data_IF_694359953976
#
_entry.id   IF_694359953976
#
_cell.length_a   1.000
_cell.length_b   1.000
_cell.length_c   1.000
_cell.angle_alpha   90.00
_cell.angle_beta   90.00
_cell.angle_gamma   90.00
#
_symmetry.space_group_name_H-M   'P 1'
#
loop_
_entity.id
_entity.type
_entity.pdbx_description
1 polymer ?
#
# COMPACT_ATOMS: atom_id res chain seq x y z
N UNK A 1 16.61 -16.93 -8.60
CA UNK A 1 15.94 -16.59 -7.14
C UNK A 1 14.05 -17.28 -7.22
N UNK A 2 13.69 -18.05 -6.54
CA UNK A 2 12.41 -18.38 -6.78
C UNK A 2 11.58 -16.84 -6.58
N UNK A 3 11.07 -16.90 -7.66
CA UNK A 3 9.50 -15.68 -7.78
C UNK A 3 8.73 -16.30 -6.67
N UNK A 4 8.94 -15.85 -5.34
CA UNK A 4 7.57 -15.70 -4.77
C UNK A 4 6.62 -14.62 -4.72
N UNK A 5 5.42 -15.06 -5.51
CA UNK A 5 4.54 -14.48 -5.55
C UNK A 5 3.73 -14.54 -4.04
N UNK A 6 3.97 -13.36 -3.53
CA UNK A 6 3.19 -13.03 -2.45
C UNK A 6 2.18 -11.96 -2.60
N UNK A 7 0.57 -12.76 -2.72
CA UNK A 7 -0.41 -12.94 -2.78
C UNK A 7 -1.28 -11.42 -1.91
N UNK A 8 -1.97 -10.62 -2.27
CA UNK A 8 -2.41 -9.47 -1.21
C UNK A 8 -3.37 -10.67 0.09
N UNK A 9 -3.76 -11.64 -1.19
CA UNK A 9 -4.67 -12.49 0.66
C UNK A 9 -3.31 -12.72 1.67
N UNK A 10 -1.99 -12.29 1.49
CA UNK A 10 -1.31 -12.59 2.76
C UNK A 10 -0.86 -11.38 3.34
N UNK A 11 -1.25 -10.70 2.75
CA UNK A 11 -0.63 -8.64 3.27
C UNK A 11 -1.82 -8.40 4.57
N UNK A 12 -1.26 -8.46 5.46
CA UNK A 12 -2.28 -8.34 6.74
C UNK A 12 -1.79 -6.67 7.22
N UNK A 13 -2.21 -6.26 9.01
CA UNK A 13 -2.14 -5.49 8.81
C UNK A 13 -0.92 -5.77 10.08
N UNK A 14 -0.13 -6.92 10.63
CA UNK A 14 1.19 -6.57 11.25
C UNK A 14 2.16 -7.16 9.89
N UNK A 15 1.87 -7.73 9.08
CA UNK A 15 2.51 -7.49 8.11
C UNK A 15 3.12 -6.41 7.10
N UNK A 16 2.06 -4.96 7.22
CA UNK A 16 1.97 -3.69 7.03
C UNK A 16 2.98 -2.76 7.74
N UNK A 17 2.53 -2.78 8.95
CA UNK A 17 3.25 -2.35 10.35
C UNK A 17 4.25 -2.96 9.92
N UNK A 18 5.03 -3.73 9.58
CA UNK A 18 5.97 -4.40 9.90
C UNK A 18 7.29 -3.86 8.77
N UNK A 19 6.86 -3.21 8.10
CA UNK A 19 7.08 -2.64 6.50
C UNK A 19 7.11 -1.26 6.70
N UNK A 20 6.56 -0.55 7.23
CA UNK A 20 6.88 1.18 7.75
C UNK A 20 8.03 1.58 7.89
N UNK A 21 8.82 2.22 6.53
CA UNK A 21 9.67 2.46 6.35
C UNK A 21 10.31 1.79 5.19
N UNK A 22 9.51 0.29 4.28
CA UNK A 22 10.37 -0.40 3.35
C UNK A 22 9.95 0.32 2.28
N UNK A 23 11.07 0.53 0.94
CA UNK A 23 10.91 0.87 0.10
C UNK A 23 10.10 0.37 -1.17
N UNK A 24 9.14 1.01 -1.59
CA UNK A 24 8.63 0.14 -2.85
C UNK A 24 8.34 1.03 -4.31
N UNK A 25 8.20 0.31 -5.54
CA UNK A 25 8.72 1.01 -6.57
C UNK A 25 7.47 0.46 -7.98
N UNK A 26 7.21 1.51 -8.38
CA UNK A 26 6.44 1.30 -9.23
C UNK A 26 7.32 1.92 -11.03
N UNK A 27 6.71 1.00 -11.81
CA UNK A 27 7.38 1.67 -13.57
C UNK A 27 6.23 2.17 -13.63
N UNK A 28 6.33 3.33 -14.63
CA UNK A 28 5.26 4.54 -15.17
C UNK A 28 4.98 3.94 -16.21
N UNK A 29 6.11 3.96 -17.65
CA UNK A 29 6.14 4.28 -18.63
C UNK A 29 7.34 3.75 -19.39
N UNK A 30 7.67 2.23 -18.74
CA UNK A 30 9.24 1.70 -18.74
C UNK A 30 10.74 2.36 -18.63
N UNK A 31 10.26 3.62 -18.16
CA UNK A 31 11.42 4.70 -18.39
C UNK A 31 11.34 5.33 -16.99
N UNK A 32 11.10 5.73 -16.35
CA UNK A 32 10.16 5.91 -14.80
C UNK A 32 10.39 5.45 -14.15
N UNK A 33 11.00 5.10 -12.95
CA UNK A 33 10.46 4.47 -11.87
C UNK A 33 10.71 5.39 -10.89
N UNK A 34 9.28 5.26 -10.31
CA UNK A 34 8.95 5.81 -9.00
C UNK A 34 9.05 5.24 -7.26
N UNK A 35 9.69 5.73 -6.58
CA UNK A 35 9.78 5.44 -5.55
C UNK A 35 9.07 5.75 -4.15
N UNK A 36 8.28 4.92 -3.68
CA UNK A 36 7.55 5.05 -2.60
C UNK A 36 7.82 4.61 -1.11
N UNK A 37 7.76 4.97 0.12
CA UNK A 37 7.93 4.64 1.02
C UNK A 37 6.78 4.66 1.74
N UNK A 38 6.33 3.17 2.61
CA UNK A 38 5.54 2.79 3.55
C UNK A 38 5.74 3.88 4.87
N UNK A 39 4.79 4.98 4.61
CA UNK A 39 4.80 5.42 6.22
C UNK A 39 3.96 5.27 7.08
N UNK A 40 2.99 4.95 6.67
CA UNK A 40 1.66 4.43 7.78
C UNK A 40 1.43 3.28 7.43
N UNK A 41 0.74 2.28 8.41
CA UNK A 41 -0.45 1.26 8.34
C UNK A 41 -1.10 1.39 9.43
N UNK A 42 -2.83 1.48 8.92
CA UNK A 42 -3.31 1.90 10.39
C UNK A 42 -4.73 1.02 10.08
N UNK A 43 -5.70 0.37 11.21
CA UNK A 43 -6.43 -0.81 10.92
C UNK A 43 -7.58 0.75 10.78
N UNK A 44 -8.44 -0.19 10.08
CA UNK A 44 -9.84 0.58 9.53
C UNK A 44 -10.92 -0.43 10.39
N UNK A 45 -11.07 0.20 11.48
CA UNK A 45 -12.64 -0.54 12.37
C UNK A 45 -13.39 0.20 11.92
N UNK A 46 -14.42 -1.00 10.67
CA UNK A 46 -15.67 -0.89 10.91
C UNK A 46 -16.52 -0.86 11.82
N UNK A 47 -17.00 0.00 12.68
CA UNK A 47 -17.67 0.07 14.03
C UNK A 47 -16.86 -0.60 15.67
N UNK A 48 -17.28 0.06 16.16
CA UNK A 48 -17.06 -0.61 18.07
C UNK A 48 -17.19 -1.82 18.50
N UNK A 49 -18.50 -2.20 17.85
CA UNK A 49 -19.10 -3.29 17.96
C UNK A 49 -18.91 -4.49 16.88
N UNK A 50 -17.77 -5.00 16.38
CA UNK A 50 -17.08 -5.97 15.69
C UNK A 50 -16.08 -6.68 16.88
N UNK A 51 -16.78 -7.20 17.99
CA UNK A 51 -15.75 -7.89 18.69
C UNK A 51 -16.62 -9.85 18.10
N UNK A 52 -16.50 -10.06 17.05
CA UNK A 52 -16.73 -11.50 16.26
C UNK A 52 -15.83 -11.55 15.16
N UNK A 53 -14.39 -11.48 15.54
CA UNK A 53 -13.27 -11.93 14.91
C UNK A 53 -13.15 -11.80 12.99
N UNK A 54 -13.87 -10.83 12.43
CA UNK A 54 -13.92 -10.91 11.11
C UNK A 54 -13.64 -9.48 10.70
N UNK A 55 -14.43 -8.58 11.46
CA UNK A 55 -14.15 -7.13 11.13
C UNK A 55 -13.01 -6.14 11.86
N UNK A 56 -11.76 -6.74 12.04
CA UNK A 56 -10.85 -5.99 12.18
C UNK A 56 -9.68 -6.62 10.65
N UNK A 57 -9.59 -7.12 9.80
CA UNK A 57 -9.03 -7.18 8.87
C UNK A 57 -8.84 -6.46 7.84
N UNK A 58 -9.61 -5.05 7.51
CA UNK A 58 -9.17 -4.06 6.59
C UNK A 58 -8.41 -3.22 7.35
N UNK A 59 -7.92 -2.55 6.95
CA UNK A 59 -6.88 -1.57 6.74
C UNK A 59 -6.54 -0.80 5.80
N UNK A 60 -5.77 0.60 6.06
CA UNK A 60 -5.36 1.73 5.03
C UNK A 60 -3.63 1.59 5.46
N UNK A 61 -2.97 1.92 3.77
CA UNK A 61 -1.51 1.71 4.30
C UNK A 61 -1.45 3.41 3.19
N UNK A 62 -0.73 3.81 4.26
CA UNK A 62 -0.22 5.59 3.55
C UNK A 62 1.14 4.87 3.13
N UNK A 63 1.57 5.88 1.24
CA UNK A 63 2.39 5.60 1.21
C UNK A 63 2.95 7.11 0.32
N UNK A 64 4.27 7.82 1.14
CA UNK A 64 5.16 9.28 0.48
C UNK A 64 5.68 8.38 -0.65
N UNK A 65 4.96 8.86 -1.83
CA UNK A 65 5.97 9.15 -3.08
C UNK A 65 6.61 10.06 -3.61
N UNK A 66 6.96 10.59 -4.44
CA UNK A 66 7.39 11.57 -5.17
C UNK A 66 6.43 13.01 -5.80
N UNK A 67 6.74 14.26 -5.45
CA UNK A 67 6.08 15.57 -5.77
C UNK A 67 5.45 15.20 -7.00
N UNK A 68 6.46 15.05 -8.25
CA UNK A 68 6.14 14.81 -9.48
C UNK A 68 6.78 13.32 -10.01
N UNK A 69 5.89 12.99 -11.34
CA UNK A 69 4.61 12.70 -11.37
C UNK A 69 3.29 12.24 -10.54
N UNK A 70 2.23 13.04 -10.66
CA UNK A 70 1.32 12.89 -9.78
C UNK A 70 0.17 11.77 -10.42
N UNK A 71 0.26 10.81 -9.65
CA UNK A 71 -0.06 9.59 -10.42
C UNK A 71 -1.87 9.88 -9.73
N UNK A 72 -2.20 9.66 -10.91
CA UNK A 72 -4.01 9.61 -10.42
C UNK A 72 -4.42 8.17 -9.59
N UNK A 73 -5.71 8.77 -9.24
CA UNK A 73 -6.38 7.68 -8.56
C UNK A 73 -6.44 6.56 -9.26
N UNK A 74 -5.97 4.86 -9.11
CA UNK A 74 -6.19 3.82 -9.48
C UNK A 74 -5.05 2.78 -9.30
N UNK A 75 -5.49 1.66 -9.70
CA UNK A 75 -4.88 0.16 -9.54
C UNK A 75 -3.43 0.25 -10.05
N UNK A 76 -2.25 0.51 -9.48
CA UNK A 76 -0.78 0.44 -9.72
C UNK A 76 0.09 -0.87 -9.23
N UNK A 77 1.48 -1.65 -10.21
CA UNK A 77 1.92 -2.57 -9.62
C UNK A 77 2.96 -1.99 -8.86
N UNK A 78 2.78 -2.34 -7.53
CA UNK A 78 3.84 -1.70 -6.82
C UNK A 78 4.34 -3.05 -6.33
N UNK A 79 6.17 -2.63 -6.59
CA UNK A 79 6.80 -3.56 -6.23
C UNK A 79 7.79 -3.38 -5.27
N UNK A 80 7.78 -4.38 -4.34
CA UNK A 80 8.70 -4.79 -2.50
C UNK A 80 9.62 -5.78 -3.35
N UNK A 81 10.86 -5.97 -2.64
CA UNK A 81 11.80 -7.16 -2.36
C UNK A 81 11.21 -8.31 -1.54
N UNK A 82 10.60 -7.68 -0.78
CA UNK A 82 9.72 -8.97 -0.23
C UNK A 82 8.35 -9.27 -0.47
N UNK A 83 7.27 -8.43 -1.09
CA UNK A 83 5.93 -8.98 -1.49
C UNK A 83 6.33 -9.24 -2.96
N UNK A 84 7.05 -9.31 -3.60
CA UNK A 84 7.42 -9.33 -4.73
C UNK A 84 6.37 -8.05 -5.31
N UNK A 85 5.70 -8.65 -6.87
CA UNK A 85 4.89 -7.27 -7.23
C UNK A 85 3.02 -7.36 -7.06
N UNK A 86 2.55 -6.08 -6.06
CA UNK A 86 1.35 -6.05 -5.26
C UNK A 86 0.82 -5.12 -6.68
N UNK A 87 -0.73 -5.27 -6.66
CA UNK A 87 -1.76 -4.41 -7.13
C UNK A 87 -2.69 -3.97 -6.73
N UNK A 88 -1.71 -2.34 -6.43
CA UNK A 88 -2.40 -1.79 -5.23
C UNK A 88 -3.51 -0.73 -5.90
N UNK A 89 -4.45 -0.80 -5.26
CA UNK A 89 -5.25 0.43 -5.65
C UNK A 89 -4.69 1.54 -4.58
N UNK A 90 -4.58 2.78 -5.44
CA UNK A 90 -3.97 4.19 -4.49
C UNK A 90 -4.49 5.12 -4.87
N UNK A 91 -5.24 6.30 -4.13
CA UNK A 91 -5.54 7.38 -4.03
C UNK A 91 -4.58 8.62 -3.50
N UNK A 92 -3.99 9.81 -4.24
CA UNK A 92 -3.71 10.61 -3.66
C UNK A 92 -4.15 11.47 -2.55
N UNK A 93 -4.14 11.53 -1.71
CA UNK A 93 -4.87 11.85 -0.41
C UNK A 93 -4.38 13.13 0.06
N UNK A 94 -2.95 13.41 -0.02
CA UNK A 94 -2.28 14.45 0.37
C UNK A 94 -1.13 14.82 -0.95
N UNK A 95 -0.47 16.49 -0.77
CA UNK A 95 0.74 16.58 -1.41
C UNK A 95 1.41 17.83 -0.94
N UNK A 96 2.53 17.78 -0.07
CA UNK A 96 3.14 18.88 0.25
C UNK A 96 4.00 19.22 -1.25
N UNK A 97 4.70 20.32 -0.92
CA UNK A 97 5.95 20.84 -1.89
C UNK A 97 7.01 19.89 -2.24
N UNK A 98 7.06 18.48 -1.54
CA UNK A 98 8.79 17.78 -1.44
C UNK A 98 7.97 16.66 -1.83
N UNK A 99 6.41 16.26 -1.80
CA UNK A 99 6.32 14.42 -1.44
C UNK A 99 4.61 14.33 -2.11
N UNK A 100 4.01 13.33 -2.43
CA UNK A 100 2.78 13.06 -2.51
C UNK A 100 2.34 12.14 -1.85
N UNK A 101 1.07 12.08 -0.73
CA UNK A 101 0.61 10.85 -0.05
C UNK A 101 -0.08 10.58 -0.99
N UNK A 102 0.10 8.87 -0.78
CA UNK A 102 -1.30 7.94 -1.46
C UNK A 102 -1.60 7.12 -0.61
N UNK A 103 -2.95 6.78 -0.34
CA UNK A 103 -3.65 5.65 0.34
C UNK A 103 -3.87 4.76 -0.27
N UNK A 104 -3.91 3.53 0.00
CA UNK A 104 -4.26 1.90 -0.20
C UNK A 104 -5.13 1.83 1.19
N UNK A 105 -6.45 1.04 0.19
CA UNK A 105 -7.06 0.47 1.23
C UNK A 105 -7.03 -1.13 1.04
N UNK A 106 -6.96 -2.31 1.52
CA UNK A 106 -6.96 -3.35 1.70
C UNK A 106 -8.19 -4.17 2.33
N UNK A 107 -9.09 -4.61 1.93
CA UNK A 107 -10.12 -5.35 2.24
C UNK A 107 -10.02 -7.02 1.92
N UNK A 108 -9.86 -7.58 3.40
CA UNK A 108 -9.69 -9.31 3.48
C UNK A 108 -11.21 -9.48 3.56
N UNK A 109 -11.77 -10.34 2.05
CA UNK A 109 -12.85 -11.00 2.65
C UNK A 109 -12.56 -12.48 4.11
N UNK A 110 -13.77 -12.53 4.41
CA UNK A 110 -13.84 -13.36 5.04
C UNK A 110 -13.56 -14.72 5.05
#
# INVERSE_FOLDING_TARGET
>A
MPDQSFEIADLDLAAATARIGDSFHLTLDDTRLLHFELVEATPLTSSPDADTGAANRSFSMLFRGPAEPLLNQGTVPMRNDTWGTCHLFVVPVDQDGEATYYEAIVNRPS
#
